data_IF_860926570109
#
_entry.id   IF_860926570109
#
_cell.length_a   1.000
_cell.length_b   1.000
_cell.length_c   1.000
_cell.angle_alpha   90.00
_cell.angle_beta   90.00
_cell.angle_gamma   90.00
#
_symmetry.space_group_name_H-M   'P 1'
#
loop_
_entity.id
_entity.type
_entity.pdbx_description
1 polymer ?
#
# COMPACT_ATOMS: atom_id res chain seq x y z
N UNK A 1 -21.12 10.33 -50.93
CA UNK A 1 -21.89 11.36 -50.52
C UNK A 1 -22.50 11.17 -49.14
N UNK A 2 -21.92 10.41 -48.29
CA UNK A 2 -22.58 10.23 -47.18
C UNK A 2 -21.74 10.70 -46.11
N UNK A 3 -20.40 10.90 -46.40
CA UNK A 3 -19.33 11.57 -45.58
C UNK A 3 -19.35 13.20 -45.52
N UNK A 4 -19.92 13.68 -46.68
CA UNK A 4 -20.10 14.95 -47.11
C UNK A 4 -21.24 15.88 -45.84
N UNK A 5 -22.21 14.74 -45.30
CA UNK A 5 -23.48 14.83 -44.49
C UNK A 5 -23.05 15.00 -43.15
N UNK A 6 -21.78 14.40 -42.68
CA UNK A 6 -21.27 13.88 -41.42
C UNK A 6 -20.69 15.31 -40.71
N UNK A 7 -19.88 16.16 -41.70
CA UNK A 7 -19.42 17.16 -41.81
C UNK A 7 -20.38 18.41 -41.42
N UNK A 8 -21.34 18.38 -42.11
CA UNK A 8 -22.63 19.31 -41.95
C UNK A 8 -23.51 19.25 -40.29
N UNK A 9 -23.47 17.94 -39.86
CA UNK A 9 -23.85 17.73 -38.50
C UNK A 9 -23.15 18.19 -37.87
N UNK A 10 -21.51 17.68 -37.59
CA UNK A 10 -20.54 17.94 -36.80
C UNK A 10 -20.98 19.56 -36.60
N UNK A 11 -20.73 20.15 -37.78
CA UNK A 11 -20.74 21.60 -37.73
C UNK A 11 -21.89 22.63 -37.35
N UNK A 12 -22.99 21.48 -37.20
CA UNK A 12 -24.16 22.41 -36.82
C UNK A 12 -24.07 21.94 -35.40
N UNK A 13 -24.37 20.88 -34.69
CA UNK A 13 -23.75 20.67 -33.11
C UNK A 13 -22.18 20.38 -32.64
N UNK A 14 -21.77 21.46 -33.54
CA UNK A 14 -19.92 21.94 -32.48
C UNK A 14 -20.29 22.25 -30.88
N UNK A 15 -20.78 23.30 -30.89
CA UNK A 15 -21.02 23.48 -29.60
C UNK A 15 -21.46 22.71 -28.61
N UNK A 16 -22.93 22.00 -29.16
CA UNK A 16 -23.63 21.03 -28.34
C UNK A 16 -22.73 20.04 -27.81
N UNK A 17 -21.67 19.04 -28.76
CA UNK A 17 -20.66 18.64 -29.11
C UNK A 17 -19.51 18.83 -28.00
N UNK A 18 -19.45 19.73 -27.89
CA UNK A 18 -18.30 20.43 -27.09
C UNK A 18 -18.71 20.73 -25.72
N UNK A 19 -19.70 21.08 -25.15
CA UNK A 19 -20.41 21.07 -24.05
C UNK A 19 -20.82 19.97 -22.86
N UNK A 20 -21.31 18.64 -23.84
CA UNK A 20 -21.23 17.26 -23.28
C UNK A 20 -19.90 16.98 -23.15
N UNK A 21 -18.85 17.00 -24.29
CA UNK A 21 -17.67 16.91 -23.54
C UNK A 21 -17.04 16.92 -22.77
N UNK A 22 -17.14 18.54 -22.19
CA UNK A 22 -16.85 19.42 -21.17
C UNK A 22 -17.64 18.38 -19.73
N UNK A 23 -18.85 18.49 -19.71
CA UNK A 23 -19.74 17.90 -18.95
C UNK A 23 -19.55 16.67 -18.37
N UNK A 24 -19.22 15.57 -19.79
CA UNK A 24 -18.71 14.01 -19.26
C UNK A 24 -17.18 14.22 -18.72
N UNK A 25 -16.34 14.88 -19.17
CA UNK A 25 -15.33 15.05 -18.48
C UNK A 25 -14.73 15.18 -17.31
N UNK A 26 -15.90 16.69 -16.68
CA UNK A 26 -15.95 16.79 -15.82
C UNK A 26 -16.50 15.83 -14.52
N UNK A 27 -17.63 15.17 -15.04
CA UNK A 27 -18.65 14.02 -14.29
C UNK A 27 -17.36 12.83 -14.03
N UNK A 28 -16.79 12.26 -15.16
CA UNK A 28 -15.51 11.67 -15.03
C UNK A 28 -14.50 11.61 -13.77
N UNK A 29 -14.00 12.81 -14.01
CA UNK A 29 -12.94 13.57 -12.99
C UNK A 29 -13.60 13.45 -11.56
N UNK A 30 -14.60 14.06 -10.95
CA UNK A 30 -15.25 13.59 -9.85
C UNK A 30 -15.54 12.17 -9.37
N UNK A 31 -16.28 10.95 -10.71
CA UNK A 31 -16.18 9.77 -10.23
C UNK A 31 -14.62 9.12 -9.67
N UNK A 32 -13.84 9.44 -10.95
CA UNK A 32 -12.37 9.26 -10.64
C UNK A 32 -11.48 9.79 -9.56
N UNK A 33 -11.86 10.89 -8.83
CA UNK A 33 -11.48 11.45 -7.34
C UNK A 33 -12.30 10.39 -6.22
N UNK A 34 -13.66 10.51 -6.44
CA UNK A 34 -14.33 9.32 -5.36
C UNK A 34 -14.13 7.78 -5.38
N UNK A 35 -13.59 7.10 -6.58
CA UNK A 35 -12.61 5.97 -6.52
C UNK A 35 -11.40 5.53 -6.93
N UNK A 36 -10.97 6.59 -6.73
CA UNK A 36 -9.10 6.35 -7.07
C UNK A 36 -8.30 6.68 -6.05
N UNK A 37 -9.10 7.55 -4.82
CA UNK A 37 -8.33 7.82 -4.12
C UNK A 37 -8.15 6.69 -2.93
N UNK A 38 -7.00 7.11 -2.41
CA UNK A 38 -6.68 5.82 -1.56
C UNK A 38 -5.83 6.95 -0.46
N UNK A 39 -6.38 6.41 0.97
CA UNK A 39 -5.17 6.94 1.79
C UNK A 39 -4.22 5.36 2.54
N UNK A 40 -3.11 6.37 2.38
CA UNK A 40 -1.95 5.51 3.19
C UNK A 40 -1.81 5.72 4.53
N UNK A 41 -1.47 4.83 5.41
CA UNK A 41 -1.22 5.16 6.38
C UNK A 41 0.56 4.70 6.42
N UNK A 42 1.49 4.43 7.06
CA UNK A 42 2.55 4.32 7.11
C UNK A 42 3.54 4.13 8.55
N UNK A 43 4.01 3.29 8.79
CA UNK A 43 4.75 3.09 10.32
C UNK A 43 5.83 2.01 9.98
N UNK A 44 7.10 2.52 10.72
CA UNK A 44 7.97 1.55 10.65
C UNK A 44 7.99 0.91 11.76
N UNK A 45 8.15 -0.49 11.75
CA UNK A 45 8.91 -1.46 12.78
C UNK A 45 10.20 -1.77 13.12
N UNK A 46 10.78 -1.68 13.87
CA UNK A 46 12.30 -2.28 14.19
C UNK A 46 12.75 -2.97 15.43
N UNK A 47 13.34 -4.55 14.64
CA UNK A 47 13.77 -5.81 15.57
C UNK A 47 14.82 -4.98 16.07
N UNK A 48 15.03 -4.69 17.89
CA UNK A 48 15.77 -4.27 18.27
C UNK A 48 16.53 -5.36 19.52
N UNK A 49 16.18 -6.47 19.12
CA UNK A 49 16.90 -8.00 20.06
C UNK A 49 18.39 -7.79 20.10
N UNK A 50 19.21 -8.40 20.26
CA UNK A 50 20.48 -8.46 20.45
C UNK A 50 21.10 -9.65 19.44
N UNK A 51 19.63 -10.40 19.09
CA UNK A 51 19.99 -11.44 17.76
C UNK A 51 19.45 -11.00 16.17
N UNK A 52 18.80 -9.85 16.75
CA UNK A 52 17.87 -9.62 15.27
C UNK A 52 19.25 -9.38 13.90
N UNK A 53 20.25 -8.71 13.97
CA UNK A 53 20.67 -8.53 12.98
C UNK A 53 21.00 -10.05 12.65
N UNK A 54 20.91 -11.12 13.34
CA UNK A 54 21.10 -12.40 12.53
C UNK A 54 19.81 -13.21 11.78
N UNK A 55 18.82 -12.50 11.97
CA UNK A 55 17.24 -12.70 11.70
C UNK A 55 16.89 -13.02 12.00
N UNK A 56 17.19 -13.09 13.40
CA UNK A 56 16.67 -14.21 14.35
C UNK A 56 15.26 -13.03 15.64
N UNK A 57 14.46 -13.60 16.16
CA UNK A 57 13.36 -13.50 16.90
C UNK A 57 13.89 -13.38 18.29
N UNK A 58 13.75 -13.02 19.29
CA UNK A 58 14.02 -12.98 20.91
C UNK A 58 13.99 -14.71 21.04
N UNK A 59 13.02 -15.45 20.71
CA UNK A 59 12.92 -16.57 20.84
C UNK A 59 13.95 -17.54 20.09
N UNK A 60 14.31 -16.67 18.82
CA UNK A 60 15.61 -18.17 18.49
C UNK A 60 14.66 -18.28 17.41
N UNK A 61 13.44 -18.35 17.18
CA UNK A 61 13.06 -18.07 15.46
C UNK A 61 13.55 -17.14 14.47
N UNK A 62 13.49 -17.62 13.29
CA UNK A 62 12.96 -16.64 12.12
C UNK A 62 12.24 -15.39 12.19
N UNK A 63 12.75 -14.35 11.70
CA UNK A 63 11.92 -13.35 11.57
C UNK A 63 11.07 -13.69 10.65
N UNK A 64 9.83 -13.65 10.71
CA UNK A 64 8.70 -13.80 10.17
C UNK A 64 7.69 -12.64 9.81
N UNK A 65 8.09 -11.89 8.66
CA UNK A 65 7.22 -10.30 8.72
C UNK A 65 5.85 -10.72 8.15
N UNK A 66 5.27 -11.70 7.87
CA UNK A 66 3.64 -11.97 7.87
C UNK A 66 3.49 -12.64 9.07
N UNK A 67 3.90 -11.98 10.24
CA UNK A 67 3.20 -12.00 11.49
C UNK A 67 2.70 -10.99 11.56
N UNK A 68 3.00 -9.74 11.36
CA UNK A 68 2.57 -8.45 10.85
C UNK A 68 1.08 -8.24 11.19
N UNK A 69 1.03 -9.22 9.74
CA UNK A 69 -0.72 -9.30 9.25
C UNK A 69 -1.07 -10.57 9.43
N UNK A 70 -1.02 -11.27 10.46
CA UNK A 70 -1.52 -12.55 11.02
C UNK A 70 -2.72 -11.95 11.38
N UNK A 71 -3.85 -12.97 11.13
CA UNK A 71 -4.93 -12.85 11.36
C UNK A 71 -5.81 -12.63 12.65
N UNK A 72 -4.94 -13.12 13.69
CA UNK A 72 -5.23 -12.70 15.54
C UNK A 72 -4.40 -11.57 15.47
N UNK A 73 -3.77 -11.16 15.20
CA UNK A 73 -3.54 -9.78 15.15
C UNK A 73 -4.24 -8.38 15.00
N UNK A 74 -4.32 -8.81 13.38
CA UNK A 74 -5.44 -8.45 12.44
C UNK A 74 -6.95 -7.98 13.56
N UNK A 75 -7.03 -8.99 14.02
CA UNK A 75 -8.11 -9.32 14.56
C UNK A 75 -8.64 -9.17 16.19
N UNK A 76 -7.38 -8.21 16.98
CA UNK A 76 -7.36 -8.02 18.00
C UNK A 76 -7.48 -6.53 17.75
N UNK A 77 -6.45 -6.24 16.99
CA UNK A 77 -6.75 -4.57 16.37
C UNK A 77 -8.11 -3.95 15.78
N UNK A 78 -8.58 -4.73 14.95
CA UNK A 78 -10.20 -4.68 14.39
C UNK A 78 -11.20 -4.70 16.10
N UNK A 79 -10.91 -5.71 16.89
CA UNK A 79 -11.54 -5.68 18.18
C UNK A 79 -11.36 -4.07 19.04
N UNK A 80 -9.96 -3.84 18.81
CA UNK A 80 -9.90 -2.68 19.87
C UNK A 80 -10.40 -1.65 19.08
N UNK A 81 -10.18 -1.07 17.91
CA UNK A 81 -11.23 -0.23 17.45
C UNK A 81 -12.37 -0.30 17.16
N UNK A 82 -13.39 -1.49 17.51
CA UNK A 82 -14.78 -1.86 17.44
C UNK A 82 -15.04 -1.52 16.44
N UNK A 83 -14.25 -2.27 15.14
CA UNK A 83 -14.90 -2.64 13.68
C UNK A 83 -15.11 -4.01 14.26
N UNK A 84 -16.66 -4.40 13.35
CA UNK A 84 -17.23 -5.27 13.15
C UNK A 84 -16.20 -6.63 12.44
N UNK A 85 -15.78 -7.68 13.40
CA UNK A 85 -14.83 -8.92 12.94
C UNK A 85 -16.08 -9.63 11.96
N UNK A 86 -15.88 -9.97 10.97
CA UNK A 86 -15.97 -10.92 10.05
C UNK A 86 -15.09 -11.34 9.51
N UNK A 87 -14.90 -12.86 9.01
CA UNK A 87 -13.56 -13.51 7.79
C UNK A 87 -13.72 -12.68 6.63
N UNK A 88 -14.30 -12.23 6.07
CA UNK A 88 -13.97 -11.57 4.85
C UNK A 88 -13.74 -9.83 5.26
N UNK A 89 -13.83 -9.15 6.29
CA UNK A 89 -13.49 -7.50 6.91
C UNK A 89 -11.95 -8.03 7.11
N UNK A 90 -11.85 -9.01 8.04
CA UNK A 90 -9.90 -9.56 8.10
C UNK A 90 -9.23 -9.75 7.26
N UNK A 91 -10.09 -10.44 6.54
CA UNK A 91 -9.08 -11.09 4.66
C UNK A 91 -8.38 -9.36 4.09
N UNK A 92 -10.06 -8.66 4.04
CA UNK A 92 -9.54 -6.99 3.07
C UNK A 92 -8.24 -6.45 3.89
N UNK A 93 -8.77 -6.06 5.06
CA UNK A 93 -7.23 -5.36 5.91
C UNK A 93 -6.29 -6.19 5.51
N UNK A 94 -5.62 -7.31 5.87
CA UNK A 94 -5.11 -8.36 5.23
C UNK A 94 -4.26 -8.16 4.16
N UNK A 95 -5.30 -7.69 2.94
CA UNK A 95 -4.51 -8.23 1.59
C UNK A 95 -3.96 -6.68 1.39
N UNK A 96 -4.47 -5.57 2.29
CA UNK A 96 -4.43 -4.09 2.13
C UNK A 96 -2.99 -3.73 2.75
N UNK A 97 -2.47 -4.62 3.51
CA UNK A 97 -1.37 -4.52 4.49
C UNK A 97 0.05 -4.75 3.72
N UNK A 98 0.91 -4.08 4.01
CA UNK A 98 2.51 -4.32 2.92
C UNK A 98 3.48 -4.07 3.43
N UNK A 99 4.54 -5.09 3.85
CA UNK A 99 5.29 -4.74 4.30
C UNK A 99 7.06 -5.05 3.58
N UNK A 100 7.61 -3.70 3.94
CA UNK A 100 8.78 -3.83 2.76
C UNK A 100 10.30 -3.51 3.74
N UNK A 101 11.39 -4.62 3.39
CA UNK A 101 11.98 -3.86 4.08
C UNK A 101 12.87 -2.48 3.84
N UNK A 102 13.30 -1.79 4.84
CA UNK A 102 14.07 -0.84 4.59
C UNK A 102 15.58 -1.17 4.39
N UNK A 103 15.95 -0.79 3.06
CA UNK A 103 17.61 -1.05 2.99
C UNK A 103 18.10 0.44 2.88
N UNK A 104 19.27 0.82 3.84
CA UNK A 104 19.58 2.00 3.15
C UNK A 104 21.02 2.31 2.38
N UNK A 105 21.50 3.03 1.87
CA UNK A 105 22.78 3.09 1.23
C UNK A 105 24.05 2.22 1.76
N UNK A 106 23.91 2.66 3.35
CA UNK A 106 25.05 1.94 4.13
C UNK A 106 25.00 0.57 4.30
N UNK A 107 23.78 -0.16 4.26
CA UNK A 107 23.57 -1.24 4.68
C UNK A 107 24.51 -1.71 2.95
N UNK A 108 23.91 -1.33 1.70
CA UNK A 108 24.76 -1.42 0.13
C UNK A 108 25.79 -1.64 0.14
N UNK A 109 26.14 -0.40 1.22
CA UNK A 109 28.00 -0.40 1.00
C UNK A 109 28.37 -1.91 1.94
N UNK A 110 28.18 -2.15 2.88
CA UNK A 110 28.40 -3.29 3.81
C UNK A 110 27.96 -4.76 2.77
N UNK A 111 27.03 -4.64 1.99
CA UNK A 111 27.19 -5.80 1.04
C UNK A 111 28.39 -6.09 0.12
N UNK A 112 28.20 -5.22 -0.10
CA UNK A 112 28.61 -5.00 -1.38
C UNK A 112 30.32 -5.02 -1.01
N UNK A 113 30.89 -4.38 0.52
CA UNK A 113 31.91 -4.51 0.41
C UNK A 113 32.40 -6.35 0.99
N UNK A 114 31.32 -6.53 1.62
CA UNK A 114 31.62 -8.40 1.79
C UNK A 114 31.89 -9.21 0.98
N UNK A 115 30.91 -8.96 -0.10
CA UNK A 115 30.85 -9.39 -1.50
C UNK A 115 32.24 -9.86 -1.90
N UNK A 116 32.91 -8.01 -2.29
CA UNK A 116 34.13 -7.64 -2.49
C UNK A 116 35.27 -8.51 -1.78
N UNK A 117 35.15 -9.27 -0.36
CA UNK A 117 36.28 -9.73 0.61
C UNK A 117 36.11 -10.82 0.36
N UNK A 118 34.98 -11.37 -0.72
CA UNK A 118 34.97 -12.71 -0.94
C UNK A 118 34.08 -14.05 0.17
N UNK A 119 33.27 -12.85 0.80
CA UNK A 119 31.92 -13.75 1.36
C UNK A 119 30.92 -13.83 0.45
N UNK A 120 31.24 -14.19 -0.52
CA UNK A 120 30.11 -14.57 -1.64
C UNK A 120 28.31 -15.09 -1.30
N UNK A 121 28.44 -15.83 -0.22
CA UNK A 121 26.84 -15.88 0.00
C UNK A 121 26.51 -14.74 1.52
N UNK A 122 27.03 -13.56 1.57
CA UNK A 122 26.70 -12.64 2.57
C UNK A 122 25.15 -12.03 1.81
N UNK A 123 24.51 -12.42 2.61
CA UNK A 123 23.07 -11.93 2.30
C UNK A 123 22.74 -10.86 3.54
N UNK A 124 22.72 -9.60 3.25
CA UNK A 124 21.59 -8.41 4.24
C UNK A 124 20.81 -8.87 4.82
N UNK A 125 20.60 -8.89 6.18
CA UNK A 125 19.24 -9.27 6.98
C UNK A 125 18.77 -8.03 7.02
N UNK A 126 17.86 -7.34 6.87
CA UNK A 126 16.85 -6.39 7.27
C UNK A 126 16.43 -5.92 8.59
N UNK A 127 16.68 -5.26 9.58
CA UNK A 127 16.06 -5.39 10.69
C UNK A 127 14.90 -4.26 11.07
N UNK A 128 14.58 -3.78 10.31
CA UNK A 128 13.80 -2.41 9.81
C UNK A 128 12.74 -2.61 8.88
N UNK A 129 11.59 -2.53 9.15
CA UNK A 129 10.23 -2.70 8.16
C UNK A 129 9.50 -2.01 7.76
N UNK A 130 9.50 -1.26 6.53
CA UNK A 130 7.90 -0.21 6.46
C UNK A 130 6.85 -1.31 6.35
N UNK A 131 5.98 -1.26 7.12
CA UNK A 131 4.61 -0.81 7.50
C UNK A 131 3.57 -0.48 6.79
N UNK A 132 3.10 -0.29 5.40
CA UNK A 132 1.78 0.73 4.56
C UNK A 132 0.41 -0.16 5.28
N UNK A 133 -0.32 0.39 5.37
CA UNK A 133 -1.76 0.08 5.14
C UNK A 133 -2.58 0.66 4.28
N UNK A 134 -3.17 0.58 3.01
CA UNK A 134 -3.88 1.02 2.56
C UNK A 134 -5.32 1.45 2.48
N UNK A 135 -6.07 2.28 2.33
CA UNK A 135 -7.84 1.94 2.43
C UNK A 135 -8.31 3.11 1.55
N UNK A 136 -10.23 2.75 0.42
CA UNK A 136 -10.63 3.26 0.07
C UNK A 136 -10.85 4.88 0.95
N UNK A 137 -11.29 5.44 0.05
CA UNK A 137 -11.74 6.92 0.71
C UNK A 137 -13.33 7.10 1.36
N UNK A 138 -14.05 5.45 1.45
CA UNK A 138 -15.27 5.75 2.19
C UNK A 138 -15.04 5.28 3.76
N UNK A 139 -13.68 5.17 4.04
CA UNK A 139 -13.41 4.90 5.67
C UNK A 139 -12.66 5.97 6.26
N UNK A 140 -12.42 6.83 5.75
CA UNK A 140 -11.87 8.52 6.11
C UNK A 140 -10.82 8.43 6.39
N UNK A 141 -9.88 9.40 6.42
CA UNK A 141 -8.59 10.02 6.54
C UNK A 141 -7.64 9.07 7.54
N UNK A 142 -8.30 9.12 8.93
CA UNK A 142 -8.09 8.30 10.08
C UNK A 142 -7.68 6.71 10.31
N UNK A 143 -8.83 6.39 9.32
CA UNK A 143 -8.52 5.36 9.63
C UNK A 143 -7.49 3.95 9.52
N UNK A 144 -6.66 4.42 8.13
CA UNK A 144 -5.16 3.36 8.20
C UNK A 144 -4.75 3.69 9.02
N UNK A 145 -4.31 4.73 10.04
CA UNK A 145 -3.37 5.63 10.68
C UNK A 145 -4.05 4.47 12.08
N UNK A 146 -5.17 4.73 12.55
CA UNK A 146 -5.73 3.53 13.78
C UNK A 146 -5.54 2.50 13.62
N UNK A 147 -5.68 1.86 11.94
CA UNK A 147 -5.30 0.48 11.72
C UNK A 147 -3.92 -0.46 12.52
N UNK A 148 -3.09 0.96 11.99
CA UNK A 148 -1.60 0.55 12.29
C UNK A 148 -0.78 0.69 13.64
N UNK A 149 -1.64 1.75 14.19
CA UNK A 149 -0.85 1.76 15.75
C UNK A 149 -1.86 1.43 16.89
N UNK A 150 -2.53 0.10 16.18
CA UNK A 150 -2.64 -0.66 17.61
C UNK A 150 -2.06 -2.14 18.01
#
# INVERSE_FOLDING_TARGET
MKELDVFRYLKKYRTIIILLSILAGAAFFLIAQLYIQQYTAVTVIEYTGSRAAEGLSPDGSDIDTSEIYATNLVSQAMKALGIEYTEATTDDIRMNIQVEPVITEEDLQVQQSKLENGEKDYEFIPTRYVVSFNCGVGNGKEYPRKVLNQ
#
